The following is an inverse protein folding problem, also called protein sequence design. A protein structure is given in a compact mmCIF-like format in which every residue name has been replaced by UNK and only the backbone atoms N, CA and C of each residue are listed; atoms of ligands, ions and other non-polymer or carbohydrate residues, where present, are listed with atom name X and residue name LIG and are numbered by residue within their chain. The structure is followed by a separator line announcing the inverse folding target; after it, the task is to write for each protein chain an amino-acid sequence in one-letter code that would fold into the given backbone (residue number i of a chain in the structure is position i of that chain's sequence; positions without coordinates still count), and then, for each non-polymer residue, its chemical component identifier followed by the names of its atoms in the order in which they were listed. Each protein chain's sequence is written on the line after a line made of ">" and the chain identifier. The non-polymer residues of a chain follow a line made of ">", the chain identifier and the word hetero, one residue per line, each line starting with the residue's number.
data_IF_294168992468
#
_entry.id   IF_294168992468
#
_cell.length_a   1.000
_cell.length_b   1.000
_cell.length_c   1.000
_cell.angle_alpha   90.00
_cell.angle_beta   90.00
_cell.angle_gamma   90.00
#
_symmetry.space_group_name_H-M   'P 1'
#
loop_
_entity.id
_entity.type
_entity.pdbx_description
1 polymer ?
#
# COMPACT_ATOMS: atom_id res chain seq x y z
N UNK A 1 38.51 45.14 8.20
CA UNK A 1 38.33 44.80 7.35
C UNK A 1 38.92 43.23 7.51
N UNK A 2 37.33 42.22 7.65
CA UNK A 2 37.85 40.62 7.80
C UNK A 2 36.94 40.19 6.26
N UNK A 3 37.55 40.32 5.34
CA UNK A 3 36.98 39.51 4.31
C UNK A 3 36.62 38.15 4.63
N UNK A 4 34.79 38.30 4.96
CA UNK A 4 34.46 36.81 4.77
C UNK A 4 34.63 36.50 3.55
N UNK A 5 35.25 34.83 2.96
CA UNK A 5 34.89 34.41 1.62
C UNK A 5 33.53 33.59 2.01
N UNK A 6 32.43 34.82 1.19
CA UNK A 6 31.83 33.39 1.21
C UNK A 6 31.85 32.55 0.52
N UNK A 7 31.87 31.44 0.95
CA UNK A 7 32.22 30.51 -0.11
C UNK A 7 30.83 30.46 -0.57
N UNK A 8 30.57 30.33 -2.00
CA UNK A 8 29.67 30.18 -2.70
C UNK A 8 28.85 28.81 -2.50
N UNK A 9 28.46 27.45 -1.63
CA UNK A 9 28.31 26.60 -1.38
C UNK A 9 27.03 26.33 -2.37
N UNK A 10 26.87 25.53 -3.64
CA UNK A 10 26.02 25.36 -4.46
C UNK A 10 24.64 24.71 -3.32
N UNK A 11 23.18 24.96 -3.79
CA UNK A 11 22.27 24.03 -3.07
C UNK A 11 22.28 22.78 -3.68
N UNK A 12 22.01 22.04 -2.85
CA UNK A 12 21.86 20.80 -3.17
C UNK A 12 20.38 20.42 -2.84
N UNK A 13 20.45 19.55 -4.27
CA UNK A 13 18.61 19.23 -3.84
C UNK A 13 18.27 17.58 -4.22
N UNK A 14 17.91 16.86 -3.75
CA UNK A 14 17.57 15.58 -3.73
C UNK A 14 16.48 15.35 -4.41
N UNK A 15 16.20 15.21 -5.89
CA UNK A 15 14.63 15.05 -6.39
C UNK A 15 14.13 13.63 -6.55
N UNK A 16 12.90 13.28 -6.09
CA UNK A 16 12.34 12.55 -6.51
C UNK A 16 12.07 12.09 -7.89
N UNK A 17 12.58 11.35 -8.52
CA UNK A 17 13.05 11.17 -9.82
C UNK A 17 12.46 9.66 -10.54
N UNK A 18 11.38 9.74 -11.38
CA UNK A 18 10.72 8.72 -11.92
C UNK A 18 10.99 8.47 -13.80
N UNK A 19 12.61 9.16 -14.51
CA UNK A 19 12.47 9.06 -15.53
C UNK A 19 11.45 9.62 -16.44
N UNK A 20 10.56 9.98 -16.47
CA UNK A 20 9.48 10.73 -16.84
C UNK A 20 9.58 12.04 -17.24
N UNK A 21 8.71 12.53 -18.30
CA UNK A 21 8.89 13.85 -18.73
C UNK A 21 8.74 14.74 -17.83
N UNK A 22 7.68 14.64 -16.98
CA UNK A 22 7.63 15.46 -16.05
C UNK A 22 8.80 16.00 -15.03
N UNK A 23 9.75 15.05 -14.63
CA UNK A 23 11.05 14.61 -13.82
C UNK A 23 12.12 14.65 -14.10
N UNK A 24 12.34 14.63 -15.60
CA UNK A 24 13.49 15.26 -16.55
C UNK A 24 13.13 16.89 -16.33
N UNK A 25 12.03 17.53 -16.82
CA UNK A 25 12.32 18.64 -17.22
C UNK A 25 12.34 19.43 -15.87
N UNK A 26 11.49 19.40 -14.44
CA UNK A 26 11.74 19.19 -13.39
C UNK A 26 13.54 19.33 -12.77
N UNK A 27 13.99 18.62 -12.96
CA UNK A 27 15.84 18.42 -13.18
C UNK A 27 16.52 19.39 -13.32
N UNK A 28 16.07 19.82 -14.63
CA UNK A 28 16.81 20.99 -15.51
C UNK A 28 16.31 22.25 -15.00
N UNK A 29 15.19 22.43 -15.16
CA UNK A 29 14.67 23.82 -14.02
C UNK A 29 15.03 23.63 -12.93
N UNK A 30 15.11 23.01 -11.89
CA UNK A 30 15.65 23.02 -10.28
C UNK A 30 16.82 23.82 -10.41
N UNK A 31 17.88 23.16 -11.05
CA UNK A 31 19.03 23.47 -11.43
C UNK A 31 19.38 24.90 -12.30
N UNK A 32 19.10 25.15 -12.99
CA UNK A 32 19.09 26.50 -13.35
C UNK A 32 18.08 27.11 -12.58
N UNK A 33 16.92 27.44 -11.61
CA UNK A 33 16.28 28.41 -10.97
C UNK A 33 17.06 28.60 -9.56
N UNK A 34 17.86 27.43 -9.25
CA UNK A 34 18.31 27.30 -7.79
C UNK A 34 20.01 27.69 -8.18
N UNK A 35 20.76 27.83 -9.58
CA UNK A 35 21.69 27.31 -9.51
C UNK A 35 22.20 25.93 -8.93
N UNK A 36 21.83 25.27 -8.49
CA UNK A 36 21.74 23.67 -7.92
C UNK A 36 22.36 23.07 -8.01
N UNK A 37 23.02 21.89 -7.42
CA UNK A 37 23.70 20.69 -7.86
C UNK A 37 22.19 19.56 -7.46
N UNK A 38 21.93 18.32 -8.12
CA UNK A 38 20.65 17.46 -8.34
C UNK A 38 21.18 16.33 -8.13
N UNK A 39 21.00 16.04 -7.02
CA UNK A 39 20.63 13.93 -7.41
C UNK A 39 19.58 13.96 -7.40
N UNK A 40 19.60 12.88 -8.20
CA UNK A 40 17.97 12.38 -8.59
C UNK A 40 18.25 11.14 -8.04
N UNK A 41 16.75 10.63 -7.39
CA UNK A 41 16.45 8.91 -6.64
C UNK A 41 15.82 8.87 -7.27
N UNK A 42 15.88 7.58 -7.49
CA UNK A 42 14.66 6.60 -8.12
C UNK A 42 14.64 5.10 -6.80
N UNK A 43 13.28 5.32 -6.64
CA UNK A 43 13.02 3.93 -5.62
C UNK A 43 12.43 3.12 -6.58
N UNK A 44 12.69 1.93 -5.83
CA UNK A 44 12.21 0.53 -6.35
C UNK A 44 11.56 0.00 -5.51
N UNK A 45 10.25 0.40 -5.63
CA UNK A 45 8.94 -0.09 -4.54
C UNK A 45 8.52 -1.59 -5.37
N UNK A 46 9.05 -2.02 -6.72
CA UNK A 46 8.67 -2.92 -7.45
C UNK A 46 7.55 -2.39 -8.62
N UNK A 47 7.99 -1.54 -8.63
CA UNK A 47 7.37 -0.85 -10.11
C UNK A 47 8.32 -1.83 -11.99
N UNK A 48 8.91 -2.38 -11.37
CA UNK A 48 9.69 -3.65 -12.23
C UNK A 48 10.35 -2.57 -13.99
N UNK A 49 10.19 -2.94 -15.05
CA UNK A 49 10.78 -2.02 -16.08
C UNK A 49 10.73 -0.62 -16.39
N UNK A 50 10.18 0.02 -15.19
CA UNK A 50 10.33 1.20 -14.99
C UNK A 50 11.40 1.89 -15.12
N UNK A 51 12.64 1.32 -14.59
CA UNK A 51 13.75 1.41 -13.81
C UNK A 51 14.64 1.30 -15.16
N UNK A 52 14.21 0.73 -15.91
CA UNK A 52 15.54 0.72 -17.15
C UNK A 52 16.17 2.14 -18.12
N UNK A 53 17.30 2.07 -18.04
CA UNK A 53 18.21 3.64 -18.34
C UNK A 53 17.64 4.38 -17.85
N UNK A 54 17.49 4.30 -16.19
CA UNK A 54 16.81 5.79 -15.30
C UNK A 54 18.34 6.16 -15.17
N UNK A 55 19.19 5.94 -14.84
CA UNK A 55 20.61 6.54 -14.51
C UNK A 55 20.63 7.20 -15.28
N UNK A 56 21.49 6.84 -16.37
CA UNK A 56 22.38 7.12 -18.07
C UNK A 56 20.94 8.22 -18.31
N UNK A 57 20.19 8.42 -18.24
CA UNK A 57 18.95 9.46 -18.41
C UNK A 57 18.90 10.19 -17.57
N UNK A 58 18.94 10.59 -16.06
CA UNK A 58 19.16 11.40 -15.05
C UNK A 58 20.42 12.02 -15.40
N UNK A 59 21.75 11.63 -15.90
CA UNK A 59 22.95 12.48 -16.24
C UNK A 59 23.22 12.40 -17.31
N UNK A 60 22.65 12.17 -17.85
CA UNK A 60 22.18 13.08 -19.41
C UNK A 60 21.10 14.27 -19.94
N UNK A 61 20.45 14.36 -18.74
CA UNK A 61 19.78 15.22 -18.31
C UNK A 61 20.37 16.33 -17.77
N UNK A 62 20.96 16.11 -16.82
CA UNK A 62 22.30 16.90 -15.96
C UNK A 62 22.30 16.59 -14.52
N UNK A 63 21.69 15.55 -14.16
CA UNK A 63 21.57 15.74 -12.65
C UNK A 63 23.82 15.13 -12.31
N UNK A 64 24.03 15.51 -11.44
CA UNK A 64 25.08 15.29 -10.88
C UNK A 64 25.67 13.61 -10.65
N UNK A 65 24.53 12.80 -9.72
CA UNK A 65 24.30 11.76 -9.44
C UNK A 65 22.66 11.01 -9.53
N UNK A 66 22.97 9.84 -9.93
CA UNK A 66 21.62 9.06 -9.97
C UNK A 66 21.59 7.96 -8.78
N UNK A 67 20.78 8.10 -7.99
CA UNK A 67 20.96 6.66 -7.28
C UNK A 67 19.28 5.66 -7.50
N UNK A 68 19.56 4.71 -7.47
CA UNK A 68 18.53 3.75 -7.16
C UNK A 68 18.13 3.24 -5.91
N UNK A 69 17.29 3.01 -5.03
CA UNK A 69 17.52 2.51 -3.83
C UNK A 69 16.55 1.51 -4.23
N UNK A 70 16.96 0.30 -3.78
CA UNK A 70 15.55 -1.00 -3.58
C UNK A 70 14.91 -0.66 -2.43
N UNK A 71 14.01 -0.78 -2.39
CA UNK A 71 13.31 -0.34 -1.36
C UNK A 71 12.19 -2.27 -0.98
N UNK A 72 12.16 -3.03 -2.10
CA UNK A 72 11.07 -3.88 -2.02
C UNK A 72 10.81 -4.55 -0.33
N UNK A 73 12.20 -4.95 -0.23
CA UNK A 73 12.09 -6.31 1.08
C UNK A 73 11.71 -5.00 2.45
N UNK A 74 12.11 -3.67 2.68
CA UNK A 74 11.57 -3.22 3.80
C UNK A 74 10.54 -2.26 3.02
N UNK A 75 9.76 -2.01 1.74
CA UNK A 75 7.74 -1.61 1.66
C UNK A 75 7.22 -2.87 2.42
N UNK A 76 7.57 -4.28 1.75
CA UNK A 76 6.71 -5.26 2.16
C UNK A 76 6.95 -5.00 3.97
N UNK A 77 8.53 -5.55 4.79
CA UNK A 77 8.26 -5.30 5.80
C UNK A 77 7.98 -4.54 6.74
N UNK A 78 8.09 -3.65 6.61
CA UNK A 78 8.12 -2.27 7.92
C UNK A 78 6.59 -1.38 7.19
N UNK A 79 6.34 -1.52 5.65
CA UNK A 79 5.41 -0.48 5.63
C UNK A 79 3.48 -1.65 4.96
N UNK A 80 3.71 -2.24 4.39
CA UNK A 80 2.54 -3.34 4.05
C UNK A 80 2.21 -4.25 5.18
N UNK A 81 3.17 -4.57 5.85
CA UNK A 81 2.56 -5.98 6.60
C UNK A 81 2.15 -5.25 8.12
N UNK A 82 2.89 -4.15 8.44
CA UNK A 82 2.36 -3.79 9.57
C UNK A 82 0.64 -2.92 9.48
N UNK A 83 0.52 -2.28 8.35
CA UNK A 83 -0.19 -2.04 7.34
C UNK A 83 -1.18 -3.13 7.51
N UNK A 84 -0.80 -4.15 6.96
CA UNK A 84 -2.29 -5.05 7.34
C UNK A 84 -2.40 -6.22 8.57
N UNK A 85 -1.53 -5.54 9.55
CA UNK A 85 -1.86 -6.15 10.78
C UNK A 85 -2.98 -5.26 11.05
N UNK A 86 -3.11 -3.86 10.94
CA UNK A 86 -4.07 -3.23 11.59
C UNK A 86 -5.31 -3.54 10.76
N UNK A 87 -5.47 -4.60 9.69
CA UNK A 87 -6.50 -4.73 8.68
C UNK A 87 -6.87 -3.20 8.06
N UNK A 88 -6.02 -2.19 7.44
CA UNK A 88 -6.51 -0.99 7.04
C UNK A 88 -6.86 -0.84 5.78
N UNK A 89 -8.41 -0.62 5.76
CA UNK A 89 -8.91 -0.50 4.36
C UNK A 89 -9.69 1.22 4.31
N UNK A 90 -9.28 1.67 2.75
CA UNK A 90 -9.97 2.83 2.95
C UNK A 90 -11.17 3.20 2.53
N UNK A 91 -12.07 3.99 3.00
CA UNK A 91 -13.34 3.74 2.41
C UNK A 91 -14.40 2.36 2.49
N UNK A 92 -13.78 1.08 2.77
CA UNK A 92 -14.02 -0.44 2.68
C UNK A 92 -13.60 -0.78 1.35
N UNK A 93 -12.58 0.03 0.53
CA UNK A 93 -12.47 -1.02 -0.73
C UNK A 93 -10.78 -1.27 -0.45
N UNK A 94 -10.31 0.32 -0.50
CA UNK A 94 -9.06 1.27 -1.30
C UNK A 94 -7.82 0.29 0.09
N UNK A 95 -7.17 -0.96 -0.87
CA UNK A 95 -5.73 -1.29 0.52
C UNK A 95 -4.76 -0.04 -0.05
N UNK A 96 -4.82 1.06 -0.27
CA UNK A 96 -4.22 2.15 0.26
C UNK A 96 -2.18 2.07 -0.56
N UNK A 97 -2.47 1.34 -1.51
CA UNK A 97 -0.84 0.95 -2.34
C UNK A 97 -0.03 1.89 -2.48
N UNK A 98 -0.62 3.02 -3.12
CA UNK A 98 -0.16 4.27 -3.78
C UNK A 98 0.25 5.29 -2.47
N UNK A 99 -0.74 5.06 -1.41
CA UNK A 99 -0.27 5.70 -0.01
C UNK A 99 0.70 5.23 1.00
N UNK A 100 0.60 4.19 0.96
CA UNK A 100 1.69 3.48 1.52
C UNK A 100 3.03 3.35 1.07
N UNK A 101 3.26 3.58 -0.21
CA UNK A 101 4.39 3.66 -0.77
C UNK A 101 5.09 5.18 -0.69
N UNK A 102 4.28 6.07 -0.36
CA UNK A 102 5.28 7.55 -0.39
C UNK A 102 6.02 7.56 0.77
N UNK A 103 5.64 7.20 2.01
CA UNK A 103 6.02 7.63 3.28
C UNK A 103 7.66 6.59 3.15
N UNK A 104 7.71 5.42 2.48
CA UNK A 104 9.12 4.36 2.51
C UNK A 104 9.56 4.66 1.54
N UNK A 105 9.36 5.55 0.34
CA UNK A 105 9.92 6.55 -0.68
C UNK A 105 10.61 7.93 0.26
N UNK A 106 9.78 8.62 0.58
CA UNK A 106 10.35 10.09 1.58
C UNK A 106 11.04 9.77 2.76
N UNK A 107 10.89 8.37 3.30
CA UNK A 107 12.01 7.95 4.22
C UNK A 107 13.61 7.73 3.55
N UNK A 108 13.54 6.56 2.58
CA UNK A 108 15.10 7.13 1.91
C UNK A 108 15.38 8.06 1.14
N UNK A 109 14.41 9.10 0.75
CA UNK A 109 15.30 10.21 -0.08
C UNK A 109 15.89 10.88 1.37
N UNK A 110 14.78 11.11 2.33
CA UNK A 110 15.52 11.58 3.92
C UNK A 110 16.87 11.15 3.96
N UNK A 111 17.02 9.94 4.46
CA UNK A 111 18.43 9.07 4.55
C UNK A 111 19.63 9.78 3.27
N UNK A 112 19.17 9.46 2.11
CA UNK A 112 20.05 9.76 1.41
C UNK A 112 19.80 11.38 0.92
N UNK A 113 19.67 12.07 1.43
CA UNK A 113 19.77 13.79 1.86
C UNK A 113 20.46 14.40 2.70
N UNK A 114 20.01 13.10 3.82
CA UNK A 114 21.26 13.61 5.04
C UNK A 114 22.73 13.06 4.52
N UNK A 115 22.48 12.07 3.91
CA UNK A 115 24.06 11.36 3.64
C UNK A 115 25.15 12.32 2.94
N UNK A 116 24.11 12.69 1.92
CA UNK A 116 24.49 13.50 0.70
C UNK A 116 24.96 15.04 1.19
N UNK A 117 24.68 15.20 2.32
CA UNK A 117 24.54 16.83 2.89
C UNK A 117 23.50 18.27 2.03
N UNK A 118 22.66 17.01 1.88
CA UNK A 118 21.85 18.16 0.77
C UNK A 118 20.66 19.18 1.45
N UNK A 119 20.34 20.31 0.75
CA UNK A 119 19.83 21.66 1.39
C UNK A 119 18.09 21.14 1.42
N UNK A 120 17.89 20.57 0.45
CA UNK A 120 16.39 20.25 0.18
C UNK A 120 16.24 19.23 -0.54
N UNK A 121 15.07 18.92 -0.66
CA UNK A 121 14.37 17.45 -1.61
C UNK A 121 13.01 18.24 -2.05
N UNK A 122 12.69 17.75 -3.36
CA UNK A 122 12.21 18.12 -4.00
C UNK A 122 11.53 17.03 -4.69
N UNK A 123 10.23 17.15 -5.27
CA UNK A 123 8.93 16.25 -5.60
C UNK A 123 8.25 16.74 -6.90
N UNK A 124 7.33 15.85 -7.61
CA UNK A 124 7.33 16.56 -9.06
C UNK A 124 5.43 16.18 -8.87
N UNK A 125 5.81 16.04 -7.94
CA UNK A 125 3.45 15.32 -7.41
C UNK A 125 2.96 16.70 -7.92
N UNK A 126 1.58 16.62 -8.59
CA UNK A 126 0.98 18.02 -9.01
C UNK A 126 0.25 18.13 -7.90
N UNK A 127 -0.31 19.50 -7.60
CA UNK A 127 -0.97 20.18 -6.68
C UNK A 127 -2.34 19.85 -6.62
N UNK A 128 -3.01 18.84 -7.37
CA UNK A 128 -4.13 18.02 -7.59
C UNK A 128 -4.48 16.68 -6.65
N UNK A 129 -3.30 16.21 -6.79
CA UNK A 129 -2.91 15.25 -5.92
C UNK A 129 -2.63 14.72 -4.65
N UNK A 130 -2.76 13.32 -3.36
CA UNK A 130 -2.49 13.14 -2.57
C UNK A 130 -1.37 13.80 -2.22
N UNK A 131 -0.50 13.01 -3.13
CA UNK A 131 0.89 12.78 -3.26
C UNK A 131 2.34 14.00 -2.61
N UNK A 132 1.70 14.65 -2.98
CA UNK A 132 2.22 16.21 -2.80
C UNK A 132 2.27 16.17 -1.08
N UNK A 133 0.89 15.71 -0.37
CA UNK A 133 0.72 15.95 1.04
C UNK A 133 1.50 15.06 1.57
N UNK A 134 1.29 13.55 1.29
CA UNK A 134 2.13 12.30 1.62
C UNK A 134 3.30 12.68 1.88
N UNK A 135 4.32 12.84 0.52
CA UNK A 135 5.53 13.49 0.43
C UNK A 135 6.21 14.47 1.65
N UNK A 136 5.70 15.46 1.50
CA UNK A 136 6.01 16.59 2.20
C UNK A 136 5.61 16.55 4.48
N UNK A 137 4.44 15.79 4.38
CA UNK A 137 4.11 15.25 6.25
C UNK A 137 5.25 13.93 6.02
N UNK A 138 5.73 13.40 5.67
CA UNK A 138 6.40 12.37 5.32
C UNK A 138 8.23 13.26 5.63
N UNK A 139 8.75 13.93 4.99
CA UNK A 139 9.74 14.81 4.72
C UNK A 139 9.78 15.65 6.27
N UNK A 140 8.48 16.75 6.39
CA UNK A 140 8.42 17.34 7.99
C UNK A 140 8.31 16.11 8.89
N UNK A 141 7.99 15.16 9.01
CA UNK A 141 8.26 14.59 10.51
C UNK A 141 9.83 14.01 10.52
N UNK A 142 10.41 13.33 9.18
CA UNK A 142 11.88 12.89 9.59
C UNK A 142 13.06 13.48 9.49
N UNK A 143 12.46 14.89 8.71
CA UNK A 143 13.54 16.49 8.94
C UNK A 143 12.83 17.26 8.34
N UNK A 144 12.51 18.29 9.90
CA UNK A 144 11.94 19.30 9.66
C UNK A 144 13.09 20.49 8.94
N UNK A 145 14.38 20.22 9.44
CA UNK A 145 15.30 21.00 8.73
C UNK A 145 15.71 21.18 7.22
N UNK A 146 15.08 20.27 6.47
CA UNK A 146 14.69 19.83 5.00
C UNK A 146 14.33 20.90 4.74
N UNK A 147 14.51 21.74 3.89
CA UNK A 147 13.20 22.64 2.70
C UNK A 147 12.73 21.54 1.64
N UNK A 148 11.41 21.33 1.88
CA UNK A 148 10.90 20.78 0.53
C UNK A 148 10.37 22.06 -0.82
N UNK A 149 10.85 21.32 -1.85
CA UNK A 149 10.48 22.01 -2.63
C UNK A 149 9.00 21.28 -3.62
N UNK A 150 8.04 22.10 -3.73
CA UNK A 150 6.89 21.53 -4.65
C UNK A 150 6.57 22.52 -5.69
N UNK A 151 7.30 22.00 -6.93
CA UNK A 151 7.25 23.30 -8.07
C UNK A 151 5.91 23.12 -9.08
N UNK A 152 4.76 21.94 -8.89
CA UNK A 152 3.55 22.48 -9.23
C UNK A 152 2.48 23.26 -8.38
N UNK A 153 2.86 23.38 -7.31
CA UNK A 153 2.24 24.75 -6.16
C UNK A 153 3.01 26.04 -6.78
N UNK A 154 4.20 26.39 -7.31
CA UNK A 154 4.54 27.25 -7.88
C UNK A 154 4.02 28.31 -8.57
N UNK A 155 3.90 29.71 -8.57
CA UNK A 155 3.34 30.21 -9.83
C UNK A 155 3.80 30.09 -10.84
N UNK A 156 5.08 30.31 -10.91
CA UNK A 156 6.15 30.32 -12.08
C UNK A 156 6.18 28.99 -12.61
N UNK A 157 6.42 27.96 -12.08
CA UNK A 157 6.47 26.81 -12.73
C UNK A 157 4.20 26.55 -13.90
N UNK A 158 3.89 26.77 -13.04
CA UNK A 158 2.91 26.94 -13.50
C UNK A 158 2.50 27.66 -14.96
N UNK A 159 3.26 28.66 -15.08
CA UNK A 159 2.96 29.62 -15.82
C UNK A 159 4.00 28.91 -17.20
N UNK A 160 5.17 28.77 -16.70
CA UNK A 160 6.31 28.36 -17.06
C UNK A 160 5.09 27.14 -18.07
N UNK A 161 4.91 26.06 -17.41
CA UNK A 161 4.37 25.13 -17.42
C UNK A 161 2.68 24.36 -17.63
N UNK A 162 1.82 25.33 -18.41
CA UNK A 162 0.44 25.11 -17.97
C UNK A 162 -0.02 23.68 -18.90
N UNK A 163 0.34 22.95 -19.74
CA UNK A 163 0.64 22.07 -20.09
C UNK A 163 1.49 21.08 -20.42
N UNK A 164 1.07 19.96 -21.20
CA UNK A 164 1.88 18.76 -21.35
C UNK A 164 3.34 19.42 -22.84
N UNK A 165 2.35 19.77 -23.53
CA UNK A 165 2.84 20.67 -24.89
C UNK A 165 4.54 21.25 -24.35
N UNK A 166 4.23 22.41 -23.51
CA UNK A 166 5.20 23.12 -22.96
C UNK A 166 6.18 22.62 -22.32
N UNK A 167 5.99 21.42 -21.29
CA UNK A 167 6.87 20.34 -21.51
C UNK A 167 7.90 19.99 -22.48
N UNK A 168 7.42 19.53 -23.22
CA UNK A 168 8.19 18.94 -24.54
C UNK A 168 8.50 19.70 -25.11
N UNK A 169 8.60 20.85 -25.66
CA UNK A 169 9.02 22.09 -26.33
C UNK A 169 10.42 22.20 -25.66
N UNK A 170 10.28 22.60 -24.19
CA UNK A 170 11.31 22.56 -22.89
C UNK A 170 12.16 21.76 -23.01
N UNK A 171 11.56 20.58 -23.55
CA UNK A 171 12.65 19.48 -23.44
C UNK A 171 13.01 19.26 -24.75
N UNK A 172 13.04 19.59 -25.61
CA UNK A 172 13.19 19.60 -26.73
C UNK A 172 14.91 20.93 -26.98
N UNK A 173 14.56 21.80 -26.09
CA UNK A 173 15.08 23.46 -26.46
C UNK A 173 16.31 23.10 -25.43
N UNK A 174 16.21 21.66 -24.64
CA UNK A 174 17.07 21.55 -23.32
C UNK A 174 18.41 20.42 -23.75
N UNK A 175 17.88 19.73 -25.20
CA UNK A 175 18.01 18.13 -24.84
C UNK A 175 18.13 17.53 -24.47
N UNK A 176 16.73 17.12 -23.34
CA UNK A 176 16.05 16.64 -22.61
C UNK A 176 15.81 15.10 -23.76
N UNK A 177 16.68 14.07 -23.26
CA UNK A 177 15.69 12.75 -23.91
C UNK A 177 14.28 12.67 -23.69
N UNK A 178 13.66 12.43 -24.54
CA UNK A 178 12.00 12.09 -24.73
C UNK A 178 11.77 10.47 -24.84
N UNK A 179 11.41 9.73 -24.41
CA UNK A 179 11.15 8.36 -24.81
C UNK A 179 9.60 8.64 -25.37
N UNK A 180 9.47 8.29 -26.47
CA UNK A 180 8.08 8.33 -27.33
C UNK A 180 7.18 6.82 -26.81
N UNK A 181 6.31 7.38 -25.64
CA UNK A 181 5.65 6.09 -24.58
C UNK A 181 4.53 6.67 -25.94
N UNK A 182 3.67 5.33 -25.96
CA UNK A 182 2.49 5.02 -26.39
C UNK A 182 1.27 6.08 -25.55
N UNK A 183 0.66 7.13 -26.09
CA UNK A 183 -0.44 7.56 -25.25
C UNK A 183 -1.49 6.47 -24.80
N UNK A 184 -1.75 6.44 -23.47
CA UNK A 184 -1.95 5.42 -23.02
C UNK A 184 -3.30 6.26 -22.36
N UNK A 185 -4.50 5.90 -22.49
CA UNK A 185 -5.72 7.10 -22.23
C UNK A 185 -5.57 7.34 -21.06
N UNK A 186 -5.11 6.66 -20.12
CA UNK A 186 -5.14 6.84 -18.37
C UNK A 186 -3.70 7.11 -17.95
N UNK A 187 -3.34 7.69 -16.49
CA UNK A 187 -2.30 7.63 -15.71
C UNK A 187 -2.34 5.98 -15.06
N UNK A 188 -1.10 5.49 -14.96
CA UNK A 188 -0.93 4.24 -14.23
C UNK A 188 0.08 4.85 -13.07
N UNK A 189 0.37 3.95 -12.12
CA UNK A 189 0.95 3.98 -10.61
C UNK A 189 1.39 2.46 -9.87
N UNK A 190 2.70 2.31 -10.41
CA UNK A 190 2.61 0.66 -10.26
C UNK A 190 3.77 0.71 -8.72
N UNK A 191 3.68 -0.49 -7.73
CA UNK A 191 4.55 -0.54 -6.98
C UNK A 191 3.88 -2.09 -6.23
N UNK A 192 4.89 -2.90 -5.55
CA UNK A 192 4.67 -4.48 -4.49
C UNK A 192 3.79 -4.60 -4.44
N UNK A 193 2.48 -4.01 -3.82
CA UNK A 193 1.17 -3.98 -3.33
C UNK A 193 0.40 -4.07 -4.25
N UNK A 194 0.53 -3.21 -5.43
CA UNK A 194 -0.74 -2.82 -6.15
C UNK A 194 -0.26 -1.90 -7.74
N UNK A 195 -1.54 -1.81 -8.21
CA UNK A 195 -1.07 -0.78 -9.16
C UNK A 195 -2.69 0.03 -9.68
N UNK A 196 -2.79 1.16 -9.40
CA UNK A 196 -3.70 2.49 -9.92
C UNK A 196 -3.61 2.73 -11.28
N UNK A 197 -4.87 2.87 -11.60
CA UNK A 197 -5.38 3.73 -12.62
C UNK A 197 -6.26 4.58 -12.72
N UNK A 198 -5.85 6.01 -13.13
CA UNK A 198 -6.57 7.15 -12.63
C UNK A 198 -6.44 8.01 -14.45
N UNK A 199 -7.02 9.28 -13.93
CA UNK A 199 -7.53 10.15 -15.35
C UNK A 199 -7.82 9.67 -16.58
N UNK A 200 -7.96 10.50 -17.37
CA UNK A 200 -8.52 10.37 -18.73
C UNK A 200 -9.89 10.34 -18.98
N UNK A 201 -10.01 8.99 -19.52
CA UNK A 201 -11.46 7.99 -19.82
C UNK A 201 -11.87 7.59 -18.64
N UNK A 202 -10.89 7.26 -17.49
CA UNK A 202 -11.17 6.91 -16.14
C UNK A 202 -12.22 8.23 -14.89
N UNK A 203 -12.29 9.42 -15.71
CA UNK A 203 -13.13 9.94 -15.53
C UNK A 203 -14.03 10.65 -15.52
N UNK A 204 -14.62 10.02 -16.68
CA UNK A 204 -16.32 8.95 -16.95
C UNK A 204 -16.68 8.06 -15.93
N UNK A 205 -17.56 8.81 -15.06
CA UNK A 205 -17.83 7.59 -13.63
C UNK A 205 -18.89 6.51 -14.30
N UNK A 206 -19.03 6.54 -15.62
CA UNK A 206 -19.98 5.78 -16.32
C UNK A 206 -18.89 4.79 -16.87
N UNK A 207 -18.29 4.74 -17.44
CA UNK A 207 -16.99 4.05 -18.38
C UNK A 207 -17.01 3.22 -17.76
N UNK A 208 -17.43 2.04 -18.47
CA UNK A 208 -16.99 0.90 -18.26
C UNK A 208 -15.66 -0.15 -18.71
N UNK A 209 -14.51 -0.17 -17.16
CA UNK A 209 -13.49 -0.36 -17.71
C UNK A 209 -12.73 -2.49 -17.73
N UNK A 210 -14.40 -2.66 -17.58
CA UNK A 210 -14.43 -4.40 -17.45
C UNK A 210 -14.60 -4.37 -18.71
N UNK A 211 -14.78 -3.94 -19.75
CA UNK A 211 -14.76 -4.58 -21.67
C UNK A 211 -13.35 -5.47 -21.86
N UNK A 212 -14.25 -6.05 -23.00
CA UNK A 212 -12.78 -6.70 -23.81
C UNK A 212 -11.96 -5.87 -24.14
N UNK A 213 -11.76 -4.77 -24.82
CA UNK A 213 -11.25 -4.08 -25.19
C UNK A 213 -10.68 -3.58 -24.17
N UNK A 214 -10.84 -3.44 -23.05
CA UNK A 214 -9.93 -3.01 -22.42
C UNK A 214 -9.27 -3.30 -21.46
N UNK A 215 -9.22 -5.06 -21.39
CA UNK A 215 -8.63 -5.77 -20.56
C UNK A 215 -7.32 -6.27 -20.67
N UNK A 216 -6.69 -5.12 -22.11
CA UNK A 216 -5.13 -4.63 -21.72
C UNK A 216 -4.79 -3.68 -20.79
N UNK A 217 -5.71 -2.88 -20.03
CA UNK A 217 -5.31 -2.02 -18.94
C UNK A 217 -4.75 -3.22 -17.74
N UNK A 218 -5.45 -4.20 -17.24
CA UNK A 218 -5.05 -4.92 -16.48
C UNK A 218 -4.09 -5.88 -16.83
N UNK A 219 -2.95 -5.21 -15.74
CA UNK A 219 -1.36 -6.32 -15.76
C UNK A 219 -0.81 -6.86 -14.60
N UNK A 220 -1.83 -6.68 -13.45
CA UNK A 220 -1.28 -7.61 -12.50
C UNK A 220 -2.23 -8.82 -12.27
N UNK A 221 -3.45 -8.82 -12.73
CA UNK A 221 -4.40 -9.74 -13.05
C UNK A 221 -5.34 -10.47 -14.17
N UNK A 222 -5.23 -11.65 -14.63
CA UNK A 222 -6.44 -12.24 -15.46
C UNK A 222 -7.54 -11.60 -15.39
N UNK A 223 -8.42 -11.62 -16.05
CA UNK A 223 -9.79 -11.80 -16.66
C UNK A 223 -10.46 -12.66 -15.44
N UNK A 224 -11.13 -12.63 -14.54
CA UNK A 224 -12.13 -13.80 -14.15
C UNK A 224 -12.56 -14.75 -15.28
N UNK A 225 -12.73 -14.26 -16.16
CA UNK A 225 -13.29 -15.47 -16.96
C UNK A 225 -12.40 -16.23 -17.69
N UNK A 226 -11.11 -15.62 -17.90
CA UNK A 226 -10.33 -16.00 -18.39
C UNK A 226 -9.28 -16.64 -17.59
N UNK A 227 -9.87 -17.26 -15.95
CA UNK A 227 -8.77 -17.31 -14.59
C UNK A 227 -8.89 -18.84 -15.03
N UNK A 228 -7.84 -19.54 -14.53
CA UNK A 228 -8.45 -21.25 -14.52
C UNK A 228 -9.65 -21.52 -14.19
N UNK A 229 -9.79 -22.73 -14.78
CA UNK A 229 -11.31 -23.45 -14.04
C UNK A 229 -10.99 -24.23 -13.09
N UNK A 230 -10.07 -24.62 -12.74
CA UNK A 230 -9.42 -25.49 -11.53
C UNK A 230 -9.13 -24.45 -10.51
N UNK A 231 -9.79 -24.48 -9.38
CA UNK A 231 -9.56 -23.77 -7.84
C UNK A 231 -8.01 -24.46 -7.39
N UNK A 232 -7.29 -23.26 -7.02
CA UNK A 232 -6.06 -23.51 -5.94
C UNK A 232 -6.10 -23.47 -4.92
N UNK A 233 -5.91 -24.44 -3.87
CA UNK A 233 -5.68 -24.67 -2.10
C UNK A 233 -4.42 -24.01 -1.48
N UNK A 234 -4.48 -22.60 -1.25
CA UNK A 234 -3.30 -22.13 -0.37
C UNK A 234 -3.53 -22.35 0.72
N UNK A 235 -2.24 -22.25 1.79
CA UNK A 235 -2.23 -21.89 3.07
C UNK A 235 -0.92 -21.35 3.73
N UNK A 236 -1.65 -20.98 4.46
CA UNK A 236 -0.90 -19.67 5.01
C UNK A 236 -0.49 -19.59 6.39
N UNK A 237 0.40 -19.75 6.49
CA UNK A 237 1.02 -19.84 8.30
C UNK A 237 1.02 -18.86 8.98
N UNK A 238 0.29 -17.89 10.24
CA UNK A 238 0.62 -17.33 11.00
C UNK A 238 1.68 -17.20 12.45
N UNK A 239 2.64 -15.99 12.31
CA UNK A 239 2.76 -15.53 13.79
C UNK A 239 3.02 -14.52 13.99
N UNK A 240 2.47 -14.61 15.07
CA UNK A 240 1.68 -13.12 15.59
C UNK A 240 0.99 -12.09 14.33
N UNK A 241 0.69 -12.60 13.65
CA UNK A 241 -0.47 -11.62 12.94
C UNK A 241 0.14 -11.67 11.04
N UNK A 242 1.43 -12.21 11.16
CA UNK A 242 2.17 -11.89 10.03
C UNK A 242 1.81 -12.96 9.09
N UNK A 243 1.65 -13.49 7.94
CA UNK A 243 2.37 -14.66 7.19
C UNK A 243 3.87 -15.12 7.19
N UNK A 244 4.51 -15.60 7.69
CA UNK A 244 6.01 -16.50 7.80
C UNK A 244 5.62 -17.81 7.27
N UNK A 245 5.06 -18.48 6.17
CA UNK A 245 4.98 -19.94 5.48
C UNK A 245 4.26 -19.58 4.60
N UNK A 246 4.39 -20.74 3.58
CA UNK A 246 2.95 -20.95 2.64
C UNK A 246 3.28 -22.45 2.58
N UNK A 247 1.98 -23.04 1.53
CA UNK A 247 1.82 -24.20 1.16
C UNK A 247 0.87 -24.08 -0.03
N UNK A 248 1.54 -24.59 -0.81
CA UNK A 248 -0.12 -24.24 -2.32
C UNK A 248 1.27 -25.36 -3.08
N UNK A 249 -0.02 -25.91 -4.45
CA UNK A 249 0.60 -26.62 -5.17
C UNK A 249 1.40 -25.85 -6.25
N UNK A 250 2.77 -26.11 -6.80
CA UNK A 250 3.36 -25.66 -7.20
C UNK A 250 4.05 -24.87 -6.93
N UNK A 251 4.45 -25.10 -5.77
CA UNK A 251 4.96 -23.33 -4.94
C UNK A 251 6.56 -23.21 -5.05
N UNK A 252 7.32 -24.55 -5.29
CA UNK A 252 8.70 -24.07 -5.74
C UNK A 252 9.03 -23.73 -7.18
N UNK A 253 7.87 -23.93 -8.40
CA UNK A 253 7.94 -23.48 -9.45
C UNK A 253 7.34 -22.05 -9.65
N UNK A 254 6.24 -21.32 -8.77
CA UNK A 254 6.12 -20.32 -8.81
C UNK A 254 6.89 -19.52 -8.03
N UNK A 255 7.68 -19.83 -7.12
CA UNK A 255 9.11 -19.03 -6.23
C UNK A 255 10.11 -19.01 -7.38
N UNK A 256 10.53 -20.18 -8.18
CA UNK A 256 11.34 -19.09 -9.21
C UNK A 256 10.98 -18.31 -9.95
N UNK A 257 9.69 -18.44 -10.51
CA UNK A 257 9.35 -17.59 -11.42
C UNK A 257 9.27 -16.08 -10.67
N UNK A 258 8.64 -15.87 -9.51
CA UNK A 258 8.64 -14.66 -9.05
C UNK A 258 9.68 -14.55 -8.20
N UNK A 259 11.13 -15.17 -8.66
CA UNK A 259 12.39 -15.14 -7.87
C UNK A 259 12.74 -14.40 -6.41
N UNK A 260 12.03 -15.61 -6.03
CA UNK A 260 12.30 -15.71 -4.72
C UNK A 260 12.89 -17.00 -4.19
N UNK A 261 13.26 -17.38 -2.86
CA UNK A 261 13.92 -18.08 -2.21
C UNK A 261 13.23 -18.50 -1.00
N UNK A 262 13.38 -19.66 -0.44
CA UNK A 262 12.73 -20.45 0.62
C UNK A 262 14.01 -19.57 2.04
N UNK A 263 13.68 -19.56 2.79
CA UNK A 263 14.23 -19.26 4.39
C UNK A 263 14.22 -20.20 4.87
N UNK A 264 13.67 -21.29 4.60
CA UNK A 264 13.32 -22.58 5.50
C UNK A 264 12.54 -23.00 5.28
N UNK A 265 12.11 -24.57 6.18
CA UNK A 265 10.73 -25.25 6.45
C UNK A 265 10.24 -25.03 8.01
N UNK A 266 8.73 -25.56 8.01
CA UNK A 266 8.35 -25.38 9.55
C UNK A 266 6.84 -26.40 9.19
N UNK A 267 6.40 -27.35 10.05
CA UNK A 267 5.15 -27.96 9.68
C UNK A 267 4.78 -28.42 8.50
N UNK A 268 5.38 -28.64 7.09
CA UNK A 268 5.71 -28.70 5.74
C UNK A 268 4.79 -27.34 5.01
N UNK A 269 5.15 -26.51 5.94
CA UNK A 269 5.19 -25.00 4.92
C UNK A 269 6.66 -24.41 4.52
N UNK A 270 6.84 -24.07 3.47
CA UNK A 270 7.77 -23.14 2.84
C UNK A 270 8.08 -21.81 3.52
N UNK A 271 8.75 -21.50 4.40
CA UNK A 271 9.06 -20.09 5.25
C UNK A 271 9.90 -18.95 4.10
N UNK A 272 8.65 -17.78 3.87
CA UNK A 272 9.36 -16.91 2.97
C UNK A 272 9.38 -15.74 4.04
N UNK A 273 10.41 -14.78 3.84
CA UNK A 273 9.98 -13.41 3.77
C UNK A 273 9.12 -12.62 3.69
N UNK A 274 9.00 -11.39 3.68
CA UNK A 274 7.62 -10.36 3.81
C UNK A 274 7.85 -10.27 2.12
N UNK A 275 8.91 -10.13 1.88
CA UNK A 275 8.39 -9.90 0.36
C UNK A 275 8.49 -10.77 -0.72
N UNK A 276 9.02 -12.35 -0.41
CA UNK A 276 8.77 -13.44 -1.12
C UNK A 276 7.33 -14.06 -0.79
N UNK A 277 6.67 -13.61 0.44
CA UNK A 277 5.19 -13.49 0.59
C UNK A 277 4.36 -12.90 -0.15
N UNK A 278 4.70 -11.53 -0.18
CA UNK A 278 3.87 -10.83 -1.28
C UNK A 278 4.10 -11.25 -2.68
N UNK A 279 5.37 -11.92 -3.36
CA UNK A 279 5.49 -12.13 -4.47
C UNK A 279 4.61 -13.27 -5.35
N UNK A 280 4.95 -14.41 -3.87
CA UNK A 280 4.02 -15.48 -4.39
C UNK A 280 2.79 -14.95 -4.57
N UNK A 281 1.82 -14.36 -3.45
CA UNK A 281 0.50 -13.95 -3.37
C UNK A 281 -0.08 -13.54 -4.76
N UNK A 282 0.67 -12.31 -4.87
CA UNK A 282 0.86 -11.25 -6.20
C UNK A 282 0.59 -12.28 -7.39
N UNK A 283 1.27 -13.25 -7.40
CA UNK A 283 1.42 -14.42 -8.58
C UNK A 283 -0.29 -15.43 -8.64
N UNK A 284 -0.22 -15.99 -7.37
CA UNK A 284 -1.76 -16.39 -7.16
C UNK A 284 -2.56 -15.95 -7.25
N UNK A 285 -2.74 -14.17 -6.93
CA UNK A 285 -4.24 -13.67 -6.90
C UNK A 285 -4.11 -13.29 -8.31
N UNK A 286 -3.22 -12.95 -8.90
CA UNK A 286 -3.28 -12.67 -10.32
C UNK A 286 -3.55 -13.98 -11.53
N UNK A 287 -3.16 -14.70 -11.29
CA UNK A 287 -3.41 -15.79 -12.41
C UNK A 287 -4.67 -16.16 -11.74
N UNK A 288 -5.31 -15.89 -10.42
CA UNK A 288 -6.93 -16.13 -10.31
C UNK A 288 -8.10 -15.20 -10.46
N UNK A 289 -7.22 -13.60 -11.17
CA UNK A 289 -8.43 -12.67 -11.36
C UNK A 289 -8.81 -11.64 -9.83
N UNK A 290 -8.23 -12.20 -9.06
CA UNK A 290 -8.34 -11.61 -7.60
C UNK A 290 -7.78 -10.60 -7.86
N UNK A 291 -8.51 -9.54 -6.86
CA UNK A 291 -8.05 -7.90 -6.38
C UNK A 291 -8.32 -6.95 -7.23
N UNK A 292 -9.21 -6.86 -8.34
CA UNK A 292 -9.37 -5.46 -8.63
C UNK A 292 -10.37 -4.83 -8.02
N UNK A 293 -10.24 -3.52 -7.92
CA UNK A 293 -11.16 -2.91 -7.49
C UNK A 293 -11.45 -1.71 -8.04
N UNK A 294 -12.92 -0.56 -8.16
CA UNK A 294 -13.19 0.53 -8.76
C UNK A 294 -14.18 1.02 -7.83
N UNK A 295 -13.39 2.07 -7.40
CA UNK A 295 -14.09 3.43 -6.60
C UNK A 295 -13.72 4.52 -6.77
N UNK A 296 -15.06 5.42 -6.35
CA UNK A 296 -14.65 6.71 -5.83
C UNK A 296 -14.65 7.24 -4.89
N UNK A 297 -13.44 7.52 -4.27
CA UNK A 297 -12.96 7.79 -3.14
C UNK A 297 -12.64 9.32 -3.23
N UNK A 298 -12.97 9.65 -1.92
CA UNK A 298 -12.58 11.26 -1.15
C UNK A 298 -10.87 11.58 -0.96
N UNK A 299 -10.55 12.51 -1.88
CA UNK A 299 -8.91 12.75 -1.87
C UNK A 299 -9.47 13.45 -0.72
N UNK A 300 -7.77 13.86 0.00
CA UNK A 300 -7.84 14.59 1.32
C UNK A 300 -7.84 15.92 0.95
N UNK A 301 -7.44 16.54 -0.18
CA UNK A 301 -7.69 17.86 -0.63
C UNK A 301 -9.09 18.51 -1.29
N UNK A 302 -9.88 17.18 -0.99
CA UNK A 302 -11.60 17.81 -0.78
C UNK A 302 -12.55 17.36 -1.94
N UNK A 303 -11.67 16.69 -2.79
CA UNK A 303 -12.57 16.35 -3.52
C UNK A 303 -13.03 15.07 -4.30
N UNK A 304 -13.66 14.57 -4.82
CA UNK A 304 -14.18 12.60 -5.27
C UNK A 304 -12.98 12.95 -6.20
N UNK A 305 -12.58 11.66 -6.42
CA UNK A 305 -11.83 11.10 -7.50
C UNK A 305 -12.19 9.40 -7.95
N UNK A 306 -12.06 8.97 -9.26
CA UNK A 306 -12.28 7.54 -9.66
C UNK A 306 -10.81 7.15 -9.41
N UNK A 307 -10.46 6.04 -9.40
CA UNK A 307 -9.65 5.01 -8.97
C UNK A 307 -9.75 3.86 -9.31
N UNK A 308 -9.29 3.24 -10.35
CA UNK A 308 -8.96 1.59 -10.53
C UNK A 308 -7.73 0.72 -10.03
N UNK A 309 -8.09 -0.35 -9.26
CA UNK A 309 -6.66 -0.42 -8.70
C UNK A 309 -7.09 -2.05 -8.88
N UNK A 310 -5.56 -2.84 -9.10
CA UNK A 310 -5.14 -4.17 -8.91
C UNK A 310 -4.06 -4.68 -8.08
N UNK A 311 -5.10 -5.14 -6.51
CA UNK A 311 -4.28 -5.55 -5.57
C UNK A 311 -4.33 -7.25 -5.65
N UNK A 312 -3.86 -7.69 -6.02
CA UNK A 312 -4.20 -9.59 -5.72
C UNK A 312 -3.99 -9.87 -4.25
N UNK A 313 -2.48 -9.79 -4.25
CA UNK A 313 -1.71 -10.29 -2.88
C UNK A 313 -2.03 -9.81 -2.41
N UNK A 314 -1.99 -8.30 -2.03
CA UNK A 314 -3.27 -7.66 -0.88
C UNK A 314 -4.20 -8.34 -0.59
N UNK A 315 -5.40 -8.91 -1.31
CA UNK A 315 -6.66 -9.25 -1.14
C UNK A 315 -6.55 -10.65 -0.45
N UNK A 316 -5.89 -11.24 -0.90
CA UNK A 316 -5.51 -12.80 -0.16
C UNK A 316 -4.65 -12.16 1.25
N UNK A 317 -3.68 -11.72 1.05
CA UNK A 317 -3.35 -10.97 2.73
C UNK A 317 -4.34 -10.81 3.75
N UNK A 318 -4.86 -10.12 3.72
CA UNK A 318 -6.26 -9.48 3.73
C UNK A 318 -7.11 -10.60 4.83
N UNK A 319 -7.93 -11.33 3.58
CA UNK A 319 -8.57 -12.56 3.60
C UNK A 319 -8.08 -13.30 4.90
N UNK A 320 -6.67 -13.78 4.54
CA UNK A 320 -5.87 -14.42 5.30
C UNK A 320 -6.09 -14.25 6.58
N UNK A 321 -5.61 -12.91 7.24
CA UNK A 321 -5.20 -12.20 8.18
C UNK A 321 -6.58 -12.05 9.12
N UNK A 322 -8.10 -11.75 8.30
CA UNK A 322 -9.11 -11.56 8.96
C UNK A 322 -9.38 -13.16 9.57
N UNK A 323 -9.32 -14.18 8.84
CA UNK A 323 -9.26 -15.63 8.81
C UNK A 323 -9.18 -15.84 10.29
N UNK A 324 -8.14 -15.90 10.10
CA UNK A 324 -7.09 -16.15 11.56
C UNK A 324 -7.61 -15.66 12.78
N UNK A 325 -7.71 -14.04 12.53
CA UNK A 325 -8.03 -13.54 14.00
C UNK A 325 -9.68 -13.79 14.06
N UNK A 326 -10.32 -14.51 13.46
CA UNK A 326 -11.91 -14.84 13.73
C UNK A 326 -11.56 -16.21 15.39
N UNK A 327 -10.95 -17.09 15.24
CA UNK A 327 -10.51 -17.50 16.35
C UNK A 327 -9.45 -17.35 17.31
N UNK A 328 -8.80 -16.56 17.48
CA UNK A 328 -7.57 -16.25 18.05
C UNK A 328 -7.38 -14.64 18.99
N UNK A 329 -8.85 -14.26 18.46
CA UNK A 329 -8.81 -12.48 18.81
C UNK A 329 -10.30 -12.37 20.24
N UNK A 330 -9.60 -12.00 21.40
CA UNK A 330 -10.95 -11.97 22.10
C UNK A 330 -12.01 -10.96 21.54
N UNK A 331 -13.04 -11.17 21.85
CA UNK A 331 -14.04 -10.54 20.86
C UNK A 331 -14.14 -9.04 21.31
N UNK A 332 -13.88 -8.28 22.63
CA UNK A 332 -13.61 -6.57 23.17
C UNK A 332 -12.54 -6.45 22.57
N UNK A 333 -11.22 -7.13 22.63
CA UNK A 333 -10.15 -6.75 21.95
C UNK A 333 -10.19 -6.27 20.47
N UNK A 334 -11.18 -7.48 19.54
CA UNK A 334 -11.09 -7.23 18.80
C UNK A 334 -11.92 -5.88 17.81
N UNK A 335 -13.48 -5.71 19.10
CA UNK A 335 -13.82 -4.13 18.90
C UNK A 335 -13.17 -3.08 19.25
N UNK A 336 -12.02 -2.79 20.09
CA UNK A 336 -11.59 -1.96 20.27
C UNK A 336 -10.57 -1.30 19.04
N UNK A 337 -9.83 -2.59 18.71
CA UNK A 337 -8.78 -2.61 17.63
C UNK A 337 -10.19 -2.27 16.36
N UNK A 338 -10.88 -2.84 15.98
CA UNK A 338 -11.79 -2.47 14.72
C UNK A 338 -12.43 -1.55 14.99
N UNK A 339 -12.58 -0.84 15.97
CA UNK A 339 -13.16 0.75 15.76
C UNK A 339 -11.54 1.56 15.49
N UNK A 340 -10.57 1.47 15.13
CA UNK A 340 -9.78 2.31 15.02
C UNK A 340 -8.99 2.17 13.59
N UNK A 341 -9.38 1.38 12.95
CA UNK A 341 -9.23 1.27 11.47
C UNK A 341 -9.54 1.87 10.61
N UNK A 342 -11.03 2.86 10.85
CA UNK A 342 -11.50 3.56 9.62
C UNK A 342 -10.29 4.91 9.85
N UNK A 343 -9.44 4.86 11.61
CA UNK A 343 -8.73 6.46 11.73
C UNK A 343 -7.38 6.02 11.28
N UNK A 344 -7.09 4.98 11.57
CA UNK A 344 -5.59 4.42 10.78
C UNK A 344 -5.45 4.18 9.49
N UNK A 345 -6.40 3.81 8.46
CA UNK A 345 -6.77 4.27 7.40
C UNK A 345 -6.54 5.39 6.95
N UNK A 346 -7.72 6.24 7.23
CA UNK A 346 -7.37 7.72 7.19
C UNK A 346 -5.74 8.65 7.38
N UNK A 347 -5.43 8.26 8.34
CA UNK A 347 -3.96 8.72 8.30
C UNK A 347 -2.71 8.10 7.31
N UNK A 348 -3.02 6.57 7.22
CA UNK A 348 -2.61 6.14 5.87
C UNK A 348 -2.42 7.10 4.72
N UNK A 349 -3.73 6.84 4.20
CA UNK A 349 -4.28 7.55 3.05
C UNK A 349 -3.89 8.87 3.04
N UNK A 350 -4.03 9.66 3.89
CA UNK A 350 -3.44 11.01 4.08
C UNK A 350 -2.17 11.68 4.33
N UNK A 351 -1.21 10.52 4.48
CA UNK A 351 -0.04 11.05 4.54
C UNK A 351 0.63 10.84 6.01
N UNK A 352 -0.10 10.80 7.23
CA UNK A 352 0.28 10.88 8.55
C UNK A 352 1.13 9.46 8.75
N UNK A 353 1.92 8.35 7.85
CA UNK A 353 2.59 7.50 8.54
C UNK A 353 3.51 7.73 9.30
N UNK A 354 4.44 8.97 9.68
CA UNK A 354 4.84 8.92 10.88
C UNK A 354 4.34 9.93 12.21
N UNK A 355 3.15 10.17 12.13
CA UNK A 355 2.52 10.75 12.97
C UNK A 355 2.41 10.23 14.08
N UNK A 356 2.27 10.80 15.48
CA UNK A 356 2.70 9.81 16.85
C UNK A 356 1.79 8.84 17.23
N UNK A 357 0.43 9.60 16.73
CA UNK A 357 -1.37 8.70 16.99
C UNK A 357 -0.91 7.84 16.21
N UNK A 358 -0.76 7.63 14.97
CA UNK A 358 -0.68 6.85 13.91
C UNK A 358 0.37 5.35 14.44
N UNK A 359 1.76 5.75 15.38
CA UNK A 359 2.44 4.68 15.62
C UNK A 359 2.06 4.54 17.41
N UNK A 360 1.23 5.01 18.20
CA UNK A 360 0.16 4.62 19.30
C UNK A 360 -1.24 3.36 18.81
N UNK A 361 -1.85 4.14 17.76
CA UNK A 361 -2.32 2.75 17.34
C UNK A 361 -1.81 1.68 16.95
N UNK A 362 -0.63 1.77 16.07
CA UNK A 362 0.50 0.32 15.71
C UNK A 362 0.56 -0.21 17.14
N UNK A 363 1.10 0.61 18.19
CA UNK A 363 1.13 -0.37 19.12
C UNK A 363 0.34 -0.86 19.62
N UNK A 364 -0.95 -0.53 19.59
CA UNK A 364 -2.29 -1.32 20.30
C UNK A 364 -2.41 -2.41 19.55
N UNK A 365 -2.32 -2.50 17.89
CA UNK A 365 -2.32 -3.25 17.28
C UNK A 365 -1.34 -4.26 17.09
N UNK A 366 -0.40 -4.12 17.31
CA UNK A 366 0.73 -5.11 17.44
C UNK A 366 0.96 -5.79 18.76
N UNK A 367 0.38 -5.20 19.68
CA UNK A 367 -0.45 -5.67 20.89
C UNK A 367 -1.30 -7.05 20.85
N UNK A 368 -2.39 -6.51 20.24
CA UNK A 368 -3.11 -7.34 19.70
C UNK A 368 -2.92 -8.54 19.21
N UNK A 369 -1.90 -8.57 18.44
CA UNK A 369 -1.20 -9.46 17.24
C UNK A 369 -0.45 -10.75 18.02
N UNK A 370 -0.07 -10.61 19.20
CA UNK A 370 0.39 -11.59 19.75
C UNK A 370 0.39 -12.66 20.07
N UNK A 371 -1.32 -12.86 20.17
CA UNK A 371 -1.94 -14.52 20.31
C UNK A 371 -2.77 -14.85 18.63
N UNK A 372 -2.28 -14.46 17.55
CA UNK A 372 -2.75 -13.94 16.18
C UNK A 372 -1.74 -15.25 15.42
N UNK A 373 -1.81 -16.54 15.94
CA UNK A 373 -0.84 -17.87 15.34
C UNK A 373 -1.75 -18.69 15.08
N UNK A 374 -1.38 -19.37 13.73
CA UNK A 374 -1.78 -20.59 13.31
C UNK A 374 -1.83 -20.73 11.96
N UNK A 375 -3.46 -21.61 10.99
CA UNK A 375 -2.55 -21.81 9.93
C UNK A 375 -4.54 -21.52 9.26
N UNK A 376 -4.12 -20.98 8.42
CA UNK A 376 -5.44 -20.45 7.49
C UNK A 376 -5.48 -21.31 5.58
N UNK A 377 -6.42 -21.98 5.75
CA UNK A 377 -6.96 -22.07 4.43
C UNK A 377 -7.48 -21.57 3.39
N UNK A 378 -7.13 -20.90 2.32
CA UNK A 378 -7.89 -20.54 1.38
C UNK A 378 -8.09 -21.30 0.16
N UNK A 379 -9.14 -21.09 -0.67
CA UNK A 379 -9.38 -21.65 -1.97
C UNK A 379 -9.92 -20.34 -2.93
N UNK A 380 -8.46 -20.23 -4.12
CA UNK A 380 -8.72 -18.89 -4.98
C UNK A 380 -9.45 -20.17 -6.53
N UNK A 381 -10.03 -18.62 -6.65
CA UNK A 381 -11.26 -19.28 -7.63
C UNK A 381 -11.61 -18.09 -8.03
N UNK A 382 -11.71 -17.50 -9.72
CA UNK A 382 -12.07 -17.25 -10.81
C UNK A 382 -12.35 -15.41 -10.28
N UNK A 383 -11.63 -14.97 -9.51
CA UNK A 383 -11.89 -13.58 -8.68
C UNK A 383 -11.98 -13.66 -6.94
N UNK A 384 -12.35 -14.32 -6.92
CA UNK A 384 -12.71 -15.04 -5.43
C UNK A 384 -11.73 -16.03 -4.42
N UNK A 385 -11.87 -15.25 -3.25
CA UNK A 385 -10.88 -16.22 -2.18
C UNK A 385 -11.90 -16.77 -0.82
N UNK A 386 -11.87 -17.91 -0.76
CA UNK A 386 -13.13 -18.52 -0.16
C UNK A 386 -12.08 -19.21 0.97
N UNK A 387 -12.63 -19.08 2.23
CA UNK A 387 -12.33 -19.19 3.43
C UNK A 387 -12.62 -21.36 3.22
N UNK A 388 -11.65 -21.65 3.54
CA UNK A 388 -11.23 -23.04 3.29
C UNK A 388 -11.12 -24.31 5.09
N UNK A 389 -10.85 -22.90 5.92
CA UNK A 389 -10.36 -24.00 7.05
C UNK A 389 -9.26 -22.80 7.78
N UNK A 390 -9.47 -22.88 9.22
CA UNK A 390 -8.57 -22.36 10.09
C UNK A 390 -8.01 -22.70 11.34
N UNK A 391 -6.90 -23.24 11.70
CA UNK A 391 -6.94 -23.46 13.40
C UNK A 391 -5.42 -22.59 13.68
N UNK A 392 -5.53 -23.05 14.84
CA UNK A 392 -4.97 -21.81 15.41
C UNK A 392 -4.26 -22.78 17.66
N UNK A 393 -2.87 -23.00 18.05
CA UNK A 393 -2.82 -23.37 19.10
C UNK A 393 -3.12 -21.95 20.07
N UNK A 394 -3.82 -20.68 19.89
CA UNK A 394 -4.29 -19.82 20.64
C UNK A 394 -5.85 -19.67 20.40
N UNK A 395 -6.18 -20.65 20.12
CA UNK A 395 -7.92 -21.02 19.49
C UNK A 395 -9.41 -20.45 21.00
N UNK A 396 -9.41 -19.71 20.73
CA UNK A 396 -10.63 -19.49 21.35
C UNK A 396 -11.83 -19.89 21.64
N UNK A 397 -12.27 -20.37 19.98
CA UNK A 397 -13.08 -21.19 19.51
C UNK A 397 -12.91 -23.31 20.47
N UNK A 398 -14.27 -22.79 21.07
CA UNK A 398 -13.84 -24.55 22.17
C UNK A 398 -15.48 -25.54 21.65
N UNK A 399 -15.11 -26.26 21.08
CA UNK A 399 -15.97 -27.69 20.22
C UNK A 399 -16.70 -27.74 21.57
N UNK A 400 -16.39 -28.18 22.63
CA UNK A 400 -17.37 -28.33 23.52
C UNK A 400 -18.35 -27.27 24.22
N UNK A 401 -17.65 -26.18 24.21
CA UNK A 401 -19.43 -25.26 24.60
C UNK A 401 -19.73 -24.63 23.62
N UNK A 402 -19.13 -25.01 22.42
CA UNK A 402 -20.19 -24.69 20.94
C UNK A 402 -21.05 -25.64 20.75
N UNK A 403 -20.65 -26.86 21.10
CA UNK A 403 -21.69 -28.17 20.39
C UNK A 403 -23.26 -27.90 20.69
N UNK A 404 -23.92 -28.69 19.91
CA UNK A 404 -25.49 -28.20 20.03
C UNK A 404 -25.59 -29.81 20.95
N UNK A 405 -24.31 -30.76 20.61
CA UNK A 405 -24.95 -32.33 21.29
C UNK A 405 -24.99 -31.89 22.73
N UNK A 406 -25.76 -33.57 23.16
CA UNK A 406 -25.40 -33.89 24.49
C UNK A 406 -24.02 -33.57 25.43
N UNK A 407 -23.15 -33.67 24.86
CA UNK A 407 -21.73 -34.29 25.16
C UNK A 407 -21.14 -32.90 26.19
N UNK A 408 -21.46 -32.01 26.23
CA UNK A 408 -20.98 -30.75 27.34
C UNK A 408 -21.43 -31.48 28.41
N UNK A 409 -19.93 -30.51 29.60
CA UNK A 409 -20.33 -30.61 30.91
C UNK A 409 -21.04 -29.14 31.14
N UNK A 410 -21.77 -28.61 32.31
CA UNK A 410 -22.42 -27.74 33.05
C UNK A 410 -21.42 -27.02 33.33
N UNK A 411 -20.21 -27.30 33.53
CA UNK A 411 -18.77 -26.71 33.80
C UNK A 411 -18.59 -25.82 33.08
N UNK A 412 -18.52 -26.02 31.91
CA UNK A 412 -18.20 -25.34 30.34
C UNK A 412 -19.42 -24.46 30.15
N UNK A 413 -20.43 -24.59 30.28
CA UNK A 413 -21.49 -23.11 29.95
C UNK A 413 -22.93 -23.71 31.06
N UNK A 414 -23.49 -22.97 31.40
CA UNK A 414 -25.12 -23.32 32.04
C UNK A 414 -25.65 -22.22 31.32
N UNK A 415 -27.01 -23.12 30.84
CA UNK A 415 -27.94 -22.49 29.96
C UNK A 415 -28.54 -21.71 30.63
N UNK A 416 -29.14 -21.94 31.99
CA UNK A 416 -29.94 -21.28 32.73
C UNK A 416 -29.55 -20.09 33.22
N UNK A 417 -28.07 -19.46 32.90
CA UNK A 417 -27.70 -18.45 33.08
C UNK A 417 -27.72 -17.49 31.82
N UNK A 418 -28.16 -17.96 30.95
CA UNK A 418 -28.71 -17.09 30.05
C UNK A 418 -30.02 -16.88 30.43
N UNK A 419 -30.63 -16.96 30.69
CA UNK A 419 -32.09 -16.67 31.38
C UNK A 419 -31.89 -15.22 32.06
N UNK A 420 -31.04 -15.50 33.43
CA UNK A 420 -30.82 -13.98 34.29
C UNK A 420 -30.10 -12.74 32.55
N UNK A 421 -29.35 -12.90 32.06
CA UNK A 421 -28.53 -12.21 31.00
C UNK A 421 -29.60 -11.46 30.35
N UNK A 422 -30.59 -12.20 29.10
CA UNK A 422 -31.33 -12.32 28.62
C UNK A 422 -32.85 -11.01 29.61
N UNK A 423 -32.71 -12.04 30.69
CA UNK A 423 -33.86 -10.67 31.47
C UNK A 423 -33.06 -9.29 31.49
N UNK A 424 -31.77 -9.24 32.45
CA UNK A 424 -31.20 -8.06 32.49
C UNK A 424 -30.90 -6.97 31.42
N UNK A 425 -30.57 -7.62 30.45
CA UNK A 425 -29.91 -6.75 28.89
C UNK A 425 -31.61 -6.79 28.39
N UNK A 426 -32.87 -7.00 28.68
CA UNK A 426 -33.98 -6.98 27.92
C UNK A 426 -34.49 -5.64 28.75
N UNK A 427 -34.07 -5.30 29.70
CA UNK A 427 -35.27 -4.37 30.75
C UNK A 427 -34.98 -2.86 29.87
N UNK A 428 -33.98 -2.68 29.43
CA UNK A 428 -33.74 -1.19 28.47
C UNK A 428 -34.81 -0.62 27.97
N UNK A 429 -34.69 -2.28 27.28
CA UNK A 429 -35.73 -2.44 25.64
C UNK A 429 -37.25 -2.21 26.42
N UNK A 430 -37.53 -3.19 26.94
CA UNK A 430 -39.00 -2.93 27.44
C UNK A 430 -38.87 -1.69 28.11
N UNK A 431 -37.87 -1.36 28.90
CA UNK A 431 -38.69 0.44 29.39
C UNK A 431 -38.73 1.65 28.10
N UNK A 432 -37.94 1.46 27.10
CA UNK A 432 -38.02 1.96 25.70
C UNK A 432 -39.63 2.24 24.84
N UNK A 433 -39.74 0.34 24.74
CA UNK A 433 -40.92 0.53 24.57
C UNK A 433 -42.09 0.71 25.17
N UNK A 434 -42.17 0.81 26.66
CA UNK A 434 -43.27 1.10 27.16
C UNK A 434 -43.83 2.89 27.58
N UNK A 435 -42.19 3.50 26.98
CA UNK A 435 -42.48 5.25 26.48
C UNK A 435 -43.27 5.16 25.08
N UNK A 436 -42.31 4.79 24.20
CA UNK A 436 -42.24 5.06 23.01
C UNK A 436 -43.60 4.16 22.14
N UNK A 437 -43.55 3.14 22.68
CA UNK A 437 -45.30 2.01 22.21
C UNK A 437 -46.07 2.78 22.60
N UNK A 438 -47.18 3.99 22.42
CA UNK A 438 -47.96 4.42 22.79
C UNK A 438 -49.43 3.32 21.91
#
# INVERSE_FOLDING_TARGET
>A
MKNTAHCDKKMKIVLAYSGGLDTSVLLVWLKEKYNAEIIAYCADVGQAEELDGVIEKALATGASKCIIGDLKADFAANYIFPMFQANAVYEGRYLLGTSIARPCISKAMVDVAIAEGADAIAHGATGKGNDQVRFELSINALAPQLQVIAPWRMKEWRDQFPGRAEMIKYAEEHGIPIRQSMKKPYSMDRNLLHISFEAGILEDTWYDATKEEDRGMYVLSTAPEDAPDAPQYLQCLFEKGNIIGLQTEGLADIMAEVGTTAQGEKDGYTLLDPLGVMLVLNYLGGKHGIGRVDIIENRFVGMKSRGIYETPGGTILLAAHRDIETITMDREAQKVRDSLIPDYAAMVYNGFWFAPEREAIQALVSKTQETVNGEVRLKLYKGNVMYAGRRSPNSLYSYAMATMEADYTEEDYNQDDASGFIHLNGLRLKQFARVNNK
#
